data_IF_215063874763
#
_entry.id   IF_215063874763
#
_cell.length_a   1.000
_cell.length_b   1.000
_cell.length_c   1.000
_cell.angle_alpha   90.00
_cell.angle_beta   90.00
_cell.angle_gamma   90.00
#
_symmetry.space_group_name_H-M   'P 1'
#
loop_
_entity.id
_entity.type
_entity.pdbx_description
1 polymer ?
#
# COMPACT_ATOMS: atom_id res chain seq x y z
N UNK A 1 2.97 17.83 -19.75
CA UNK A 1 1.85 16.94 -20.01
C UNK A 1 0.66 17.19 -18.66
N UNK A 2 -0.56 17.30 -19.39
CA UNK A 2 -1.82 17.22 -18.75
C UNK A 2 -2.29 16.46 -17.58
N UNK A 3 -2.65 16.62 -16.63
CA UNK A 3 -2.81 15.47 -15.51
C UNK A 3 -3.53 14.58 -15.77
N UNK A 4 -3.68 13.37 -16.34
CA UNK A 4 -3.80 11.90 -16.66
C UNK A 4 -3.16 10.69 -16.98
N UNK A 5 -3.87 9.84 -17.16
CA UNK A 5 -3.58 8.18 -17.03
C UNK A 5 -2.78 7.72 -18.66
N UNK A 6 -1.71 7.61 -18.52
CA UNK A 6 -1.19 7.01 -19.79
C UNK A 6 -0.64 5.94 -19.77
N UNK A 7 -1.05 5.38 -21.02
CA UNK A 7 -0.20 3.60 -21.19
C UNK A 7 0.28 3.93 -22.70
N UNK A 8 1.51 2.76 -22.68
CA UNK A 8 1.96 3.01 -24.14
C UNK A 8 1.12 2.05 -25.04
N UNK A 9 0.26 2.02 -26.04
CA UNK A 9 0.12 1.52 -26.94
C UNK A 9 1.31 0.99 -28.10
N UNK A 10 2.11 -0.43 -28.34
CA UNK A 10 2.81 -0.56 -29.57
C UNK A 10 2.25 0.24 -30.66
N UNK A 11 3.01 1.05 -31.35
CA UNK A 11 2.98 1.70 -32.86
C UNK A 11 3.66 0.81 -33.80
N UNK A 12 3.01 0.88 -34.74
CA UNK A 12 3.52 -0.37 -35.63
C UNK A 12 4.60 0.02 -36.05
N UNK A 13 5.52 -1.52 -36.56
CA UNK A 13 6.49 -1.11 -37.84
C UNK A 13 7.21 -2.57 -37.70
N UNK A 14 6.63 -3.15 -39.09
CA UNK A 14 6.48 -4.20 -39.89
C UNK A 14 5.72 -5.40 -39.14
N UNK A 15 4.70 -5.99 -39.85
CA UNK A 15 3.94 -6.82 -39.98
C UNK A 15 2.90 -7.74 -38.31
N UNK A 16 2.01 -7.16 -38.82
CA UNK A 16 1.10 -7.41 -37.61
C UNK A 16 0.16 -5.84 -36.97
N UNK A 17 -0.20 -4.93 -36.92
CA UNK A 17 -1.04 -4.46 -36.10
C UNK A 17 -1.76 -4.48 -34.84
N UNK A 18 -0.63 -4.30 -34.34
CA UNK A 18 -0.41 -4.61 -32.42
C UNK A 18 -1.48 -3.65 -31.54
N UNK A 19 -2.34 -3.97 -31.07
CA UNK A 19 -3.00 -3.27 -29.86
C UNK A 19 -2.17 -3.85 -28.40
N UNK A 20 -0.97 -3.57 -28.04
CA UNK A 20 0.29 -4.28 -27.14
C UNK A 20 0.58 -3.32 -26.41
N UNK A 21 0.33 -3.50 -24.96
CA UNK A 21 1.54 -2.55 -24.13
C UNK A 21 2.57 -2.79 -24.48
N UNK A 22 3.24 -1.75 -24.48
CA UNK A 22 4.55 -2.13 -24.55
C UNK A 22 5.36 -0.98 -23.61
N UNK A 23 4.72 -1.28 -22.23
CA UNK A 23 5.31 -1.05 -21.02
C UNK A 23 4.59 -0.86 -20.18
N UNK A 24 4.40 -0.20 -19.07
CA UNK A 24 3.77 0.17 -17.42
C UNK A 24 2.88 1.18 -18.14
N UNK A 25 2.11 1.52 -17.04
CA UNK A 25 1.35 2.19 -16.89
C UNK A 25 1.58 3.80 -16.04
N UNK A 26 1.87 4.55 -16.78
CA UNK A 26 2.07 5.97 -16.19
C UNK A 26 1.11 6.99 -15.59
N UNK A 27 0.79 7.08 -14.87
CA UNK A 27 0.10 8.46 -14.36
C UNK A 27 0.54 9.92 -13.91
N UNK A 28 0.38 10.75 -14.60
CA UNK A 28 0.87 12.38 -14.56
C UNK A 28 -0.20 12.67 -13.23
N UNK A 29 -0.03 13.43 -11.90
CA UNK A 29 -0.70 14.17 -11.53
C UNK A 29 -1.33 13.22 -10.09
N UNK A 30 -1.95 13.35 -9.12
CA UNK A 30 -1.91 12.90 -7.94
C UNK A 30 -3.14 11.97 -8.31
N UNK A 31 -3.59 10.66 -7.52
CA UNK A 31 -4.64 9.77 -7.56
C UNK A 31 -5.32 9.96 -5.94
N UNK A 32 -6.62 9.89 -6.63
CA UNK A 32 -7.90 9.88 -5.48
C UNK A 32 -7.82 8.61 -5.10
N UNK A 33 -8.13 7.61 -5.54
CA UNK A 33 -7.82 6.65 -5.19
C UNK A 33 -7.66 5.45 -6.37
N UNK A 34 -6.82 4.63 -6.11
CA UNK A 34 -5.99 3.35 -7.02
C UNK A 34 -6.39 2.54 -6.04
N UNK A 35 -7.56 1.60 -6.62
CA UNK A 35 -8.08 0.42 -6.30
C UNK A 35 -7.48 -1.02 -7.08
N UNK A 36 -7.02 -2.56 -6.33
CA UNK A 36 -6.70 -3.36 -7.15
C UNK A 36 -7.62 -4.36 -6.63
N UNK A 37 -7.89 -5.42 -7.57
CA UNK A 37 -9.08 -6.10 -7.53
C UNK A 37 -8.75 -7.40 -8.44
N UNK A 38 -9.96 -8.40 -8.41
CA UNK A 38 -9.58 -9.19 -9.10
C UNK A 38 -10.77 -9.95 -9.90
N UNK A 39 -10.90 -10.18 -10.98
CA UNK A 39 -12.51 -10.86 -11.84
C UNK A 39 -11.86 -12.10 -12.31
N UNK A 40 -12.38 -13.23 -11.35
CA UNK A 40 -11.77 -14.73 -11.42
C UNK A 40 -10.36 -14.50 -11.68
N UNK A 41 -9.76 -14.99 -12.41
CA UNK A 41 -8.32 -15.69 -12.62
C UNK A 41 -7.39 -14.10 -12.64
N UNK A 42 -7.89 -13.24 -12.74
CA UNK A 42 -7.84 -12.01 -14.03
C UNK A 42 -7.54 -10.84 -12.76
N UNK A 43 -6.40 -9.95 -12.78
CA UNK A 43 -6.49 -8.73 -12.74
C UNK A 43 -6.95 -7.67 -12.79
N UNK A 44 -7.50 -7.01 -12.14
CA UNK A 44 -7.96 -5.47 -12.01
C UNK A 44 -7.50 -4.58 -11.73
N UNK A 45 -7.34 -3.24 -12.37
CA UNK A 45 -6.60 -1.96 -11.32
C UNK A 45 -7.27 -0.91 -12.01
N UNK A 46 -8.05 -0.33 -10.93
CA UNK A 46 -8.78 1.37 -11.22
C UNK A 46 -7.94 2.25 -10.61
N UNK A 47 -7.32 3.56 -11.22
CA UNK A 47 -7.13 4.39 -11.19
C UNK A 47 -8.20 5.83 -11.08
N UNK A 48 -8.57 6.37 -10.45
CA UNK A 48 -9.46 7.64 -9.85
C UNK A 48 -8.85 9.00 -9.92
N UNK A 49 -8.96 9.85 -10.76
CA UNK A 49 -8.13 10.92 -10.85
C UNK A 49 -9.51 12.02 -10.62
N UNK A 50 -10.05 12.65 -9.61
CA UNK A 50 -11.22 13.82 -9.86
C UNK A 50 -12.60 12.74 -10.10
N UNK A 51 -12.95 13.25 -10.99
CA UNK A 51 -14.21 11.87 -11.81
C UNK A 51 -13.91 11.42 -12.34
N UNK A 52 -12.97 10.79 -13.26
CA UNK A 52 -12.27 10.30 -13.91
C UNK A 52 -11.81 9.09 -13.29
N UNK A 53 -12.22 7.67 -13.75
CA UNK A 53 -12.02 6.49 -13.23
C UNK A 53 -11.23 5.54 -14.83
N UNK A 54 -10.21 5.33 -14.35
CA UNK A 54 -9.61 4.42 -15.75
C UNK A 54 -9.38 3.38 -15.28
N UNK A 55 -9.98 2.48 -15.86
CA UNK A 55 -9.64 1.09 -15.51
C UNK A 55 -8.60 -0.07 -16.45
N UNK A 56 -7.88 -0.28 -15.97
CA UNK A 56 -6.86 -1.50 -17.04
C UNK A 56 -7.73 -3.19 -16.16
N UNK A 57 -8.34 -4.02 -17.30
CA UNK A 57 -9.55 -5.15 -16.71
C UNK A 57 -8.72 -6.14 -17.72
N UNK A 58 -7.62 -7.26 -16.74
CA UNK A 58 -7.15 -8.32 -17.60
C UNK A 58 -8.44 -9.34 -18.26
N UNK A 59 -8.55 -9.43 -19.15
CA UNK A 59 -9.85 -10.81 -19.50
C UNK A 59 -9.28 -11.78 -20.24
N UNK A 60 -7.53 -12.03 -20.63
CA UNK A 60 -7.04 -13.59 -20.21
C UNK A 60 -5.57 -13.00 -20.59
N UNK A 61 -4.97 -13.99 -20.60
CA UNK A 61 -3.36 -14.14 -20.16
C UNK A 61 -2.89 -13.16 -20.55
N UNK A 62 -2.96 -12.82 -21.81
CA UNK A 62 -2.49 -11.35 -22.00
C UNK A 62 -2.97 -10.39 -23.00
N UNK A 63 -4.62 -10.86 -22.49
CA UNK A 63 -6.13 -9.50 -23.17
C UNK A 63 -6.10 -8.56 -22.00
N UNK A 64 -6.16 -7.13 -22.40
CA UNK A 64 -6.47 -6.58 -21.58
C UNK A 64 -7.46 -5.24 -21.99
N UNK A 65 -8.36 -4.46 -20.88
CA UNK A 65 -9.22 -3.72 -21.47
C UNK A 65 -8.99 -2.49 -20.79
N UNK A 66 -8.77 -1.19 -21.44
CA UNK A 66 -8.76 -0.02 -20.67
C UNK A 66 -10.59 0.51 -20.64
N UNK A 67 -11.04 1.06 -19.86
CA UNK A 67 -12.13 1.51 -19.59
C UNK A 67 -12.24 2.90 -18.97
N UNK A 68 -12.83 3.57 -19.25
CA UNK A 68 -12.76 4.99 -19.03
C UNK A 68 -14.38 4.95 -18.25
N UNK A 69 -14.61 5.74 -16.96
CA UNK A 69 -16.44 5.84 -15.84
C UNK A 69 -16.99 4.49 -16.52
N UNK A 70 -16.00 3.43 -16.84
CA UNK A 70 -17.13 2.04 -17.54
C UNK A 70 -17.01 1.91 -19.17
N UNK A 71 -16.64 2.87 -19.81
CA UNK A 71 -17.00 3.03 -21.30
C UNK A 71 -15.42 2.40 -21.69
N UNK A 72 -15.68 1.30 -22.73
CA UNK A 72 -14.48 0.70 -23.04
C UNK A 72 -13.92 1.59 -24.26
N UNK A 73 -12.59 1.84 -23.84
CA UNK A 73 -12.06 2.72 -24.48
C UNK A 73 -10.86 2.17 -25.92
N UNK A 74 -10.18 0.95 -25.05
CA UNK A 74 -9.20 0.28 -26.17
C UNK A 74 -8.97 -1.28 -25.41
N UNK A 75 -9.05 -2.28 -25.95
CA UNK A 75 -8.57 -3.73 -26.37
C UNK A 75 -7.44 -3.79 -26.47
N UNK A 76 -6.63 -4.17 -25.75
CA UNK A 76 -5.07 -4.92 -26.11
C UNK A 76 -5.32 -6.10 -26.00
N UNK A 77 -4.44 -6.79 -26.98
CA UNK A 77 -4.06 -8.51 -27.20
C UNK A 77 -2.70 -8.97 -27.51
N UNK A 78 -2.73 -9.80 -26.68
CA UNK A 78 -1.36 -10.55 -27.36
C UNK A 78 0.01 -9.51 -26.67
N UNK A 79 -0.18 -8.81 -24.84
CA UNK A 79 -0.27 -7.53 -24.74
C UNK A 79 0.45 -8.15 -23.10
N UNK A 80 1.55 -8.39 -23.07
CA UNK A 80 2.35 -8.42 -22.15
C UNK A 80 2.56 -7.39 -20.97
N UNK A 81 1.73 -7.08 -20.43
CA UNK A 81 1.71 -5.82 -19.11
C UNK A 81 2.74 -6.40 -18.44
N UNK A 82 4.07 -5.45 -17.55
CA UNK A 82 5.48 -5.42 -17.59
C UNK A 82 4.57 -5.54 -15.56
N UNK A 83 3.73 -5.21 -15.21
CA UNK A 83 3.45 -4.80 -14.15
C UNK A 83 3.53 -3.90 -13.44
N UNK A 84 4.00 -2.80 -13.99
CA UNK A 84 4.62 -1.70 -13.29
C UNK A 84 3.71 -0.42 -13.84
N UNK A 85 2.95 0.03 -12.47
CA UNK A 85 2.28 1.18 -12.40
C UNK A 85 3.09 2.52 -11.59
N UNK A 86 3.44 3.61 -12.24
CA UNK A 86 4.02 4.95 -11.99
C UNK A 86 3.42 5.93 -11.83
N UNK A 87 2.87 6.63 -10.44
CA UNK A 87 2.44 7.71 -9.94
C UNK A 87 3.39 8.69 -10.09
N UNK A 88 3.44 10.12 -10.63
CA UNK A 88 3.99 11.21 -11.28
C UNK A 88 3.07 12.30 -10.07
N UNK A 89 3.18 11.88 -9.01
CA UNK A 89 2.11 12.39 -7.44
C UNK A 89 2.32 11.60 -6.27
N UNK A 90 1.12 11.90 -5.54
CA UNK A 90 0.95 11.12 -4.33
C UNK A 90 -0.48 10.01 -4.57
N UNK A 91 -0.62 8.59 -4.11
CA UNK A 91 -1.92 8.25 -4.08
C UNK A 91 -2.56 8.23 -2.69
N UNK A 92 -3.51 9.01 -2.57
CA UNK A 92 -4.59 9.33 -1.73
C UNK A 92 -4.34 10.53 -0.75
N UNK A 93 -5.12 10.25 0.58
CA UNK A 93 -4.75 11.62 1.42
C UNK A 93 -4.47 10.82 2.48
N UNK A 94 -4.32 12.12 3.34
CA UNK A 94 -3.88 11.76 4.62
C UNK A 94 -4.86 11.59 5.77
N UNK A 95 -6.05 12.07 5.02
CA UNK A 95 -7.32 11.96 5.89
C UNK A 95 -7.47 10.39 6.45
N UNK A 96 -7.46 10.54 8.01
CA UNK A 96 -7.75 9.33 8.97
C UNK A 96 -9.06 8.67 8.49
N UNK A 97 -9.85 9.41 8.20
CA UNK A 97 -11.76 8.87 8.31
C UNK A 97 -11.74 8.77 6.46
N UNK A 98 -10.96 9.22 5.91
CA UNK A 98 -11.48 9.26 4.02
C UNK A 98 -10.91 7.99 3.37
N UNK A 99 -11.95 7.36 2.65
CA UNK A 99 -11.22 6.42 1.69
C UNK A 99 -10.14 6.56 0.47
N UNK A 100 -9.98 7.91 0.20
CA UNK A 100 -8.72 8.18 -0.95
C UNK A 100 -7.70 7.29 -0.63
N UNK A 101 -6.91 6.25 -1.06
CA UNK A 101 -5.60 5.71 -1.12
C UNK A 101 -5.38 4.50 -2.04
N UNK A 102 -4.49 3.84 -1.81
CA UNK A 102 -4.69 2.30 -2.22
C UNK A 102 -5.90 1.39 -1.61
N UNK A 103 -6.73 0.90 -2.28
CA UNK A 103 -7.44 -0.07 -1.72
C UNK A 103 -7.95 -1.28 -2.48
N UNK A 104 -8.17 -2.53 -1.61
CA UNK A 104 -8.74 -3.73 -2.25
C UNK A 104 -10.23 -3.15 -2.72
N UNK A 105 -11.22 -3.87 -3.17
CA UNK A 105 -12.55 -4.00 -3.41
C UNK A 105 -13.27 -4.02 -2.35
N UNK A 106 -13.21 -3.79 -1.16
CA UNK A 106 -13.81 -3.86 -0.28
C UNK A 106 -14.53 -4.54 0.49
N UNK A 107 -13.99 -6.16 0.28
CA UNK A 107 -14.20 -7.54 0.17
C UNK A 107 -13.41 -8.44 0.69
N UNK A 108 -14.06 -9.21 1.33
CA UNK A 108 -12.36 -10.46 2.05
C UNK A 108 -12.37 -11.23 0.98
N UNK A 109 -12.50 -10.74 -0.31
CA UNK A 109 -11.72 -11.75 -1.75
C UNK A 109 -10.47 -11.04 -1.96
N UNK A 110 -9.78 -12.17 -2.66
CA UNK A 110 -8.03 -11.55 -2.71
C UNK A 110 -7.88 -10.43 -3.82
N UNK A 111 -6.84 -9.45 -3.72
CA UNK A 111 -6.81 -8.47 -4.41
C UNK A 111 -6.49 -8.44 -5.43
N UNK A 112 -4.99 -9.45 -5.52
CA UNK A 112 -4.03 -9.57 -6.21
C UNK A 112 -4.58 -11.25 -6.93
N UNK A 113 -4.55 -10.93 -8.07
CA UNK A 113 -4.58 -12.12 -8.84
C UNK A 113 -3.55 -13.50 -8.69
N UNK A 114 -3.83 -14.65 -9.34
CA UNK A 114 -2.78 -15.70 -8.70
C UNK A 114 -1.50 -15.52 -9.84
N UNK A 115 -1.75 -14.86 -10.79
CA UNK A 115 -0.06 -15.21 -11.60
C UNK A 115 0.15 -13.47 -11.92
N UNK A 116 -0.15 -12.27 -11.08
CA UNK A 116 -0.39 -11.18 -11.00
C UNK A 116 0.84 -10.53 -10.60
N UNK A 117 1.71 -10.20 -11.14
CA UNK A 117 3.11 -9.42 -10.77
C UNK A 117 3.11 -7.38 -10.70
N UNK A 118 3.29 -7.32 -9.70
CA UNK A 118 2.56 -6.10 -9.49
C UNK A 118 3.81 -4.83 -9.03
N UNK A 119 4.05 -3.63 -9.91
CA UNK A 119 4.85 -2.54 -8.73
C UNK A 119 3.41 -1.44 -8.83
N UNK A 120 3.27 -0.90 -7.61
CA UNK A 120 2.66 0.45 -7.91
C UNK A 120 4.32 1.25 -7.01
N UNK A 121 4.37 2.19 -8.22
CA UNK A 121 5.45 3.28 -7.61
C UNK A 121 5.10 4.80 -7.43
N UNK A 122 5.26 5.25 -6.79
CA UNK A 122 4.28 7.05 -6.64
C UNK A 122 5.90 7.85 -6.34
N UNK A 123 6.17 8.93 -7.15
CA UNK A 123 6.96 10.39 -6.49
C UNK A 123 6.73 10.31 -5.26
N UNK A 124 6.22 10.53 -4.32
CA UNK A 124 5.74 11.12 -3.42
C UNK A 124 4.59 9.74 -2.44
N UNK A 125 3.78 10.99 -1.00
CA UNK A 125 3.13 9.54 -0.43
C UNK A 125 2.34 8.78 -0.83
N UNK A 126 2.41 7.69 -0.43
CA UNK A 126 1.12 6.55 -0.35
C UNK A 126 0.56 6.22 0.41
N UNK A 127 -0.73 6.38 0.51
CA UNK A 127 -2.02 5.92 1.71
C UNK A 127 -2.53 4.40 1.54
N UNK A 128 -2.20 3.49 2.20
CA UNK A 128 -2.79 2.27 2.03
C UNK A 128 -4.30 2.38 2.89
N UNK A 129 -5.35 2.55 2.64
CA UNK A 129 -6.72 2.44 3.32
C UNK A 129 -7.62 1.69 3.25
N UNK A 130 -7.29 0.24 2.57
CA UNK A 130 -8.03 -1.23 3.02
C UNK A 130 -6.77 -2.47 2.28
N UNK A 131 -7.54 -3.60 2.69
CA UNK A 131 -6.34 -4.55 2.56
C UNK A 131 -6.36 -4.42 1.11
N UNK A 132 -4.73 -5.39 0.74
CA UNK A 132 -4.46 -5.89 -0.52
C UNK A 132 -3.71 -7.34 -0.18
N UNK A 133 -4.46 -8.35 -0.80
CA UNK A 133 -4.14 -9.76 -0.39
C UNK A 133 -4.08 -10.31 -1.33
N UNK A 134 -2.88 -11.37 -1.21
CA UNK A 134 -2.80 -12.27 -2.41
C UNK A 134 -3.71 -13.17 -2.59
N UNK A 135 -4.26 -13.94 -3.91
CA UNK A 135 -5.10 -14.80 -4.34
C UNK A 135 -4.20 -16.42 -3.72
N UNK A 136 -2.84 -16.00 -4.04
CA UNK A 136 -2.17 -17.28 -2.87
C UNK A 136 -1.20 -17.01 -2.28
N UNK A 137 -1.16 -17.35 -1.03
CA UNK A 137 0.40 -16.64 -0.22
C UNK A 137 1.44 -17.41 -0.09
N UNK A 138 2.11 -17.03 0.03
CA UNK A 138 3.65 -17.46 -0.44
C UNK A 138 3.86 -18.63 0.93
N UNK A 139 2.85 -18.41 1.98
CA UNK A 139 2.97 -19.19 2.97
C UNK A 139 2.68 -20.67 2.84
N UNK A 140 1.75 -20.85 2.62
CA UNK A 140 0.53 -21.81 2.24
C UNK A 140 1.34 -22.78 0.39
N UNK A 141 1.52 -21.88 -0.36
CA UNK A 141 2.13 -22.11 -1.79
C UNK A 141 3.47 -21.12 -1.77
N UNK A 142 4.53 -21.70 -1.63
CA UNK A 142 5.75 -21.50 -1.76
C UNK A 142 5.93 -21.16 -3.13
N UNK A 143 5.24 -21.80 -4.44
CA UNK A 143 5.29 -21.37 -5.79
C UNK A 143 4.70 -20.09 -5.88
N UNK A 144 3.80 -19.54 -5.11
CA UNK A 144 3.03 -18.49 -5.92
C UNK A 144 3.24 -17.88 -6.76
N UNK A 145 2.83 -17.25 -7.76
CA UNK A 145 2.90 -15.93 -9.00
C UNK A 145 2.27 -14.82 -8.52
N UNK A 146 1.87 -14.80 -7.62
CA UNK A 146 1.20 -13.54 -7.40
C UNK A 146 2.03 -12.37 -6.38
N UNK A 147 2.76 -11.52 -6.52
CA UNK A 147 3.58 -10.70 -6.00
C UNK A 147 2.85 -8.82 -6.03
N UNK A 148 3.35 -8.13 -4.95
CA UNK A 148 2.94 -7.22 -4.78
C UNK A 148 4.22 -5.76 -4.09
N UNK A 149 4.45 -4.84 -5.15
CA UNK A 149 5.84 -4.03 -4.70
C UNK A 149 4.73 -2.77 -4.22
N UNK A 150 4.89 -1.67 -3.57
CA UNK A 150 4.81 -0.57 -3.48
C UNK A 150 5.85 0.23 -2.78
N UNK A 151 5.89 1.08 -3.92
CA UNK A 151 7.02 1.94 -3.90
C UNK A 151 7.31 3.71 -3.72
N UNK A 152 7.52 4.28 -2.82
CA UNK A 152 7.26 5.94 -2.51
C UNK A 152 9.15 5.89 -2.60
N UNK A 153 9.13 7.07 -4.12
CA UNK A 153 9.98 7.87 -4.38
C UNK A 153 10.78 8.72 -3.21
N UNK A 154 9.73 9.83 -2.93
CA UNK A 154 10.12 10.63 -2.39
C UNK A 154 9.06 11.40 -1.65
N UNK A 155 8.05 10.12 -1.01
CA UNK A 155 7.42 9.96 0.46
C UNK A 155 7.34 8.98 1.35
N UNK A 156 6.43 8.80 2.10
CA UNK A 156 6.08 7.39 3.33
C UNK A 156 5.60 6.80 2.52
N UNK A 157 5.11 5.68 2.84
CA UNK A 157 3.86 5.09 2.81
C UNK A 157 2.97 5.08 4.10
N UNK A 158 2.10 5.48 4.31
CA UNK A 158 1.06 4.98 5.33
C UNK A 158 -0.09 4.44 5.19
N UNK A 159 -0.46 3.88 6.36
CA UNK A 159 -1.48 3.37 6.24
C UNK A 159 -2.37 3.51 7.45
N UNK A 160 -3.99 3.35 7.06
CA UNK A 160 -4.78 3.91 7.91
C UNK A 160 -6.43 3.33 7.12
N UNK A 161 -6.80 2.12 7.88
CA UNK A 161 -7.72 1.87 7.13
C UNK A 161 -8.90 1.91 8.17
N UNK A 162 -10.10 1.40 7.97
CA UNK A 162 -11.27 1.48 8.57
C UNK A 162 -10.96 1.23 10.33
N UNK A 163 -11.48 2.06 11.30
CA UNK A 163 -11.51 2.48 12.44
C UNK A 163 -12.07 0.76 13.06
N UNK A 164 -11.59 0.17 14.08
CA UNK A 164 -11.73 -1.56 14.89
C UNK A 164 -11.31 -2.18 13.99
N UNK A 165 -10.80 -2.13 12.69
CA UNK A 165 -10.09 -3.00 11.94
C UNK A 165 -8.69 -3.33 11.61
N UNK A 166 -8.39 -4.78 11.81
CA UNK A 166 -7.14 -5.02 11.16
C UNK A 166 -7.06 -4.43 9.96
N UNK A 167 -5.84 -4.45 9.37
CA UNK A 167 -5.97 -4.51 7.84
C UNK A 167 -4.46 -5.62 7.51
N UNK A 168 -4.48 -5.58 6.60
CA UNK A 168 -3.85 -7.32 5.76
C UNK A 168 -2.92 -6.03 4.16
N UNK A 169 -1.96 -6.32 4.59
CA UNK A 169 -1.12 -6.21 3.40
C UNK A 169 0.21 -6.65 2.94
N UNK A 170 -0.58 -7.84 2.08
CA UNK A 170 0.58 -8.64 1.27
C UNK A 170 1.61 -7.91 -0.20
N UNK A 171 2.75 -6.94 0.57
CA UNK A 171 3.25 -6.34 -0.33
C UNK A 171 5.12 -6.20 0.09
N UNK A 172 5.76 -5.82 -0.82
CA UNK A 172 7.02 -5.37 -0.14
C UNK A 172 7.16 -3.69 0.04
N UNK A 173 6.75 -3.33 0.97
CA UNK A 173 7.29 -1.84 0.72
C UNK A 173 8.60 -1.12 0.89
N UNK A 174 8.88 -0.27 0.19
CA UNK A 174 9.93 0.81 0.26
C UNK A 174 9.54 2.23 0.24
N UNK A 175 9.82 2.70 1.04
CA UNK A 175 10.06 4.27 1.30
C UNK A 175 11.88 4.85 0.84
N UNK A 176 12.18 5.27 0.15
CA UNK A 176 13.42 5.66 -0.12
C UNK A 176 14.73 6.95 -0.07
N UNK A 177 13.10 7.89 0.48
CA UNK A 177 13.51 9.31 0.59
C UNK A 177 14.05 9.37 1.99
N UNK A 178 14.64 10.14 2.19
CA UNK A 178 15.52 10.53 3.44
C UNK A 178 14.73 11.03 4.54
N UNK A 179 14.40 10.57 5.35
CA UNK A 179 13.29 11.14 6.84
C UNK A 179 12.19 10.45 6.72
N UNK A 180 12.05 9.37 5.56
CA UNK A 180 10.46 8.77 4.82
C UNK A 180 10.68 7.71 5.40
N UNK A 181 9.48 7.18 5.80
CA UNK A 181 9.41 5.39 5.91
C UNK A 181 8.25 4.73 5.68
N UNK A 182 8.12 3.78 7.04
CA UNK A 182 6.07 3.51 6.88
C UNK A 182 5.50 3.39 8.16
N UNK A 183 4.74 4.05 8.11
CA UNK A 183 4.04 4.02 9.30
C UNK A 183 2.51 4.06 9.14
N UNK A 184 1.88 5.04 10.50
CA UNK A 184 0.23 5.30 10.17
C UNK A 184 0.07 6.47 10.14
N UNK A 185 -0.38 7.20 10.06
CA UNK A 185 -1.23 8.63 9.72
C UNK A 185 -1.48 9.62 10.93
N UNK A 186 -2.29 8.53 12.27
CA UNK A 186 -2.78 8.97 13.48
C UNK A 186 -2.43 7.77 14.16
N UNK A 187 -0.82 7.58 14.56
CA UNK A 187 -0.41 6.64 15.40
C UNK A 187 -0.87 6.49 16.74
N UNK A 188 -1.05 8.01 17.16
CA UNK A 188 -1.46 7.98 18.29
C UNK A 188 -3.07 8.35 18.89
N UNK A 189 -3.85 8.47 18.08
CA UNK A 189 -5.52 8.18 18.41
C UNK A 189 -5.92 6.95 18.24
N UNK A 190 -6.92 6.47 19.46
CA UNK A 190 -7.50 5.28 19.27
C UNK A 190 -8.21 5.20 18.03
N UNK A 191 -8.23 3.71 18.30
CA UNK A 191 -8.42 3.09 16.92
C UNK A 191 -9.21 1.92 17.20
N UNK A 192 -9.48 1.58 18.58
CA UNK A 192 -10.54 0.08 18.96
C UNK A 192 -9.86 -0.51 19.89
N UNK A 193 -10.86 -1.10 20.32
CA UNK A 193 -10.26 -1.68 21.45
C UNK A 193 -11.04 -3.23 21.45
N UNK A 194 -10.11 -4.39 21.16
CA UNK A 194 -8.78 -4.27 20.98
C UNK A 194 -8.06 -3.39 20.17
N UNK A 195 -7.09 -2.83 20.24
CA UNK A 195 -5.97 -2.33 19.50
C UNK A 195 -6.02 -3.27 18.48
N UNK A 196 -6.45 -2.46 17.16
CA UNK A 196 -6.15 -3.19 15.54
C UNK A 196 -4.79 -3.69 15.24
N UNK A 197 -4.43 -4.68 14.22
CA UNK A 197 -3.18 -5.13 13.79
C UNK A 197 -3.13 -4.45 12.23
N UNK A 198 -1.56 -4.10 12.10
CA UNK A 198 -1.28 -4.06 10.47
C UNK A 198 -0.69 -5.54 10.21
N UNK A 199 -1.16 -6.06 9.18
CA UNK A 199 -0.67 -7.59 9.47
C UNK A 199 0.32 -7.32 7.37
N UNK A 200 1.42 -7.23 7.86
CA UNK A 200 2.18 -7.51 6.72
C UNK A 200 2.68 -8.79 6.20
N UNK A 201 2.95 -9.51 4.99
CA UNK A 201 3.28 -10.68 4.29
C UNK A 201 4.31 -9.79 3.32
N UNK A 202 5.91 -9.76 3.14
CA UNK A 202 6.85 -9.04 2.56
C UNK A 202 8.10 -8.44 3.05
N UNK A 203 8.09 -7.75 3.04
CA UNK A 203 9.17 -6.79 3.23
C UNK A 203 8.88 -5.19 3.67
N UNK A 204 9.86 -4.46 4.47
CA UNK A 204 9.66 -3.14 4.83
C UNK A 204 10.98 -2.59 4.51
N UNK A 205 11.28 -1.55 3.59
CA UNK A 205 13.00 -1.24 3.38
C UNK A 205 12.35 0.50 3.70
N UNK A 206 12.89 0.80 4.57
CA UNK A 206 12.64 2.25 4.74
C UNK A 206 13.98 3.26 5.38
N UNK A 207 13.99 4.43 5.11
CA UNK A 207 15.22 4.79 5.54
C UNK A 207 14.83 5.52 7.37
N UNK A 208 13.91 6.25 7.39
CA UNK A 208 13.30 6.04 9.20
C UNK A 208 12.13 5.67 9.32
N UNK A 209 12.10 4.58 9.95
CA UNK A 209 10.72 4.53 10.66
C UNK A 209 9.73 5.22 11.07
N UNK A 210 8.10 5.06 10.74
CA UNK A 210 7.63 6.21 11.28
C UNK A 210 6.35 5.58 12.06
N UNK A 211 5.53 5.78 13.17
CA UNK A 211 4.99 5.87 14.17
C UNK A 211 3.45 5.29 13.71
N UNK A 212 3.49 4.16 14.37
CA UNK A 212 2.39 2.77 13.88
C UNK A 212 1.15 2.75 14.76
N UNK A 213 1.85 2.77 16.61
CA UNK A 213 0.84 2.98 17.38
C UNK A 213 1.48 3.07 18.38
N UNK A 214 0.90 3.10 19.48
CA UNK A 214 1.70 3.26 20.71
C UNK A 214 1.48 2.16 21.82
N UNK A 215 1.90 1.59 22.74
CA UNK A 215 2.08 0.26 23.06
C UNK A 215 0.83 0.02 24.60
N UNK A 216 0.15 -0.73 25.04
CA UNK A 216 -1.34 -0.73 25.88
C UNK A 216 0.01 0.04 27.36
N UNK A 217 -0.70 0.24 27.75
CA UNK A 217 -0.31 0.88 29.41
C UNK A 217 -1.04 0.21 30.57
N UNK A 218 -0.87 0.43 31.17
CA UNK A 218 -1.49 -0.18 32.98
C UNK A 218 -2.40 1.41 33.35
N UNK A 219 -3.36 1.46 33.85
CA UNK A 219 -3.97 2.43 34.31
C UNK A 219 -4.28 2.37 35.54
N UNK A 220 -4.11 3.48 36.97
CA UNK A 220 -4.59 3.26 38.40
C UNK A 220 -5.97 3.08 38.32
N UNK A 221 -6.68 2.28 38.53
CA UNK A 221 -8.60 1.91 38.77
C UNK A 221 -8.89 2.66 40.31
N UNK A 222 -9.75 3.28 39.90
CA UNK A 222 -10.00 4.29 41.70
C UNK A 222 -11.66 3.54 41.32
N UNK A 223 -12.08 2.81 42.81
CA UNK A 223 -13.37 3.03 42.82
C UNK A 223 -13.59 4.38 43.72
N UNK A 224 -15.55 4.88 43.57
CA UNK A 224 -15.63 5.99 44.37
C UNK A 224 -16.66 4.72 45.74
N UNK A 225 -15.64 5.22 46.56
CA UNK A 225 -16.38 4.59 48.05
C UNK A 225 -16.90 5.75 49.25
N UNK A 226 -18.29 5.64 49.63
CA UNK A 226 -18.68 6.37 50.28
C UNK A 226 -18.53 5.62 51.66
N UNK A 227 -17.31 6.63 52.50
CA UNK A 227 -17.15 6.69 53.90
C UNK A 227 -17.57 7.32 54.71
N UNK A 228 -18.05 7.01 55.99
CA UNK A 228 -18.35 7.81 57.16
C UNK A 228 -17.47 8.52 57.98
N UNK A 229 -17.73 9.81 57.37
CA UNK A 229 -16.91 10.52 58.61
C UNK A 229 -17.38 11.28 60.01
N UNK A 230 -18.47 10.79 60.08
CA UNK A 230 -19.28 11.08 61.60
C UNK A 230 -20.64 10.31 62.03
N UNK A 231 -20.43 9.90 63.05
CA UNK A 231 -21.27 9.03 63.52
C UNK A 231 -22.14 9.51 65.01
N UNK A 232 -23.61 9.25 64.81
CA UNK A 232 -23.90 9.84 66.49
C UNK A 232 -23.71 8.77 67.52
N UNK A 233 -24.11 9.05 68.86
CA UNK A 233 -24.28 8.18 70.16
C UNK A 233 -24.60 6.80 69.59
N UNK A 234 -25.53 6.66 68.72
CA UNK A 234 -26.26 5.38 68.33
C UNK A 234 -24.98 4.30 67.35
N UNK A 235 -23.95 5.03 67.03
CA UNK A 235 -23.35 4.55 66.09
C UNK A 235 -23.65 4.26 64.54
N UNK A 236 -24.97 5.43 64.23
CA UNK A 236 -25.14 5.65 63.00
C UNK A 236 -24.47 6.56 62.48
N UNK A 237 -24.31 6.38 60.84
CA UNK A 237 -23.55 7.51 59.95
C UNK A 237 -24.01 8.66 59.87
N UNK A 238 -23.93 10.08 60.14
CA UNK A 238 -24.67 11.31 59.76
C UNK A 238 -23.88 11.40 59.31
N UNK A 239 -22.81 11.41 58.80
CA UNK A 239 -22.12 12.32 57.41
C UNK A 239 -20.89 11.78 56.74
N UNK A 240 -21.41 11.41 55.26
CA UNK A 240 -20.47 10.55 54.98
C UNK A 240 -19.36 11.73 53.76
N UNK A 241 -18.45 11.44 53.17
CA UNK A 241 -17.85 11.82 52.45
C UNK A 241 -17.40 10.61 50.95
N UNK A 242 -17.19 10.85 49.58
CA UNK A 242 -16.89 10.40 48.84
C UNK A 242 -15.43 10.38 49.07
N UNK A 243 -14.71 9.27 48.68
CA UNK A 243 -13.10 8.89 48.70
C UNK A 243 -12.93 8.21 47.50
N UNK A 244 -11.97 8.42 46.61
CA UNK A 244 -11.52 7.41 45.91
C UNK A 244 -10.71 6.02 46.15
N UNK A 245 -10.94 5.07 46.48
CA UNK A 245 -9.89 4.00 47.10
C UNK A 245 -9.51 3.16 45.48
N UNK A 246 -7.71 2.98 45.93
CA UNK A 246 -7.19 2.16 44.47
C UNK A 246 -7.95 1.00 45.09
N UNK A 247 -8.10 0.63 43.62
CA UNK A 247 -8.98 -1.04 43.38
C UNK A 247 -7.84 -1.44 42.66
N UNK A 248 -6.76 -1.48 41.90
CA UNK A 248 -6.06 -2.36 41.11
C UNK A 248 -5.99 -1.59 39.74
N UNK A 249 -5.40 -1.85 38.52
CA UNK A 249 -5.12 -1.32 37.19
C UNK A 249 -5.98 -1.88 36.47
N UNK A 250 -5.85 -1.34 35.58
CA UNK A 250 -6.58 -1.72 34.59
C UNK A 250 -6.01 -1.37 33.06
N UNK A 251 -5.52 -2.34 32.21
CA UNK A 251 -4.36 -2.42 30.91
C UNK A 251 -5.90 -1.65 29.94
N UNK A 252 -5.32 -0.64 29.18
CA UNK A 252 -5.47 0.35 28.68
C UNK A 252 -5.28 0.47 27.14
N UNK A 253 -6.07 -0.15 25.90
CA UNK A 253 -5.24 -0.35 24.85
C UNK A 253 -4.26 0.14 24.15
N UNK A 254 -3.17 0.02 23.54
CA UNK A 254 -2.48 1.31 22.55
C UNK A 254 -3.42 1.87 21.80
N UNK A 255 -3.01 3.47 21.18
CA UNK A 255 -3.50 4.01 19.82
C UNK A 255 -2.74 3.17 18.96
N UNK A 256 -3.33 3.76 17.73
CA UNK A 256 -3.10 3.16 16.17
C UNK A 256 -3.19 1.81 15.71
N UNK A 257 -2.53 1.38 15.48
CA UNK A 257 -2.05 0.25 15.20
C UNK A 257 -0.76 -0.36 16.16
N UNK A 258 -1.22 -1.79 16.26
CA UNK A 258 0.33 -3.02 16.34
C UNK A 258 0.59 -3.65 14.95
N UNK A 259 1.90 -4.15 15.25
CA UNK A 259 2.14 -4.38 14.00
C UNK A 259 2.25 -6.07 14.14
N UNK A 260 2.18 -6.82 12.54
CA UNK A 260 2.10 -8.22 12.77
C UNK A 260 3.27 -8.67 11.02
N UNK A 261 4.58 -8.59 11.30
CA UNK A 261 4.99 -8.81 10.14
C UNK A 261 5.77 -10.61 10.29
N UNK A 262 5.64 -10.91 8.58
CA UNK A 262 5.71 -12.13 8.41
C UNK A 262 6.53 -11.83 7.11
N UNK A 263 7.66 -12.42 6.86
CA UNK A 263 8.43 -12.74 6.14
C UNK A 263 8.17 -13.36 4.15
N UNK A 264 8.35 -13.03 3.73
CA UNK A 264 7.88 -13.74 2.54
C UNK A 264 9.38 -14.53 1.89
N UNK A 265 9.23 -15.76 2.05
CA UNK A 265 10.40 -16.72 2.15
C UNK A 265 10.91 -16.96 0.51
N UNK A 266 9.98 -16.25 -0.80
CA UNK A 266 10.23 -16.32 -2.07
C UNK A 266 11.54 -15.41 -2.80
N UNK A 267 11.67 -14.34 -1.80
CA UNK A 267 12.91 -13.54 -1.49
C UNK A 267 14.06 -13.79 -1.73
N UNK A 268 14.07 -15.21 -0.90
CA UNK A 268 15.70 -15.98 -0.56
C UNK A 268 15.82 -16.70 -2.19
N UNK A 269 14.74 -17.18 -3.17
CA UNK A 269 14.39 -17.49 -4.38
C UNK A 269 14.66 -16.18 -5.09
N UNK A 270 14.85 -15.17 -4.75
CA UNK A 270 15.25 -13.93 -5.87
C UNK A 270 13.95 -13.45 -6.52
N UNK A 271 12.81 -14.15 -6.50
CA UNK A 271 11.41 -13.70 -6.41
C UNK A 271 10.86 -12.65 -5.89
N UNK A 272 11.03 -11.50 -6.12
CA UNK A 272 10.73 -9.96 -6.60
C UNK A 272 10.03 -9.64 -7.10
N UNK A 273 8.59 -8.15 -6.72
CA UNK A 273 7.79 -7.33 -7.27
C UNK A 273 8.68 -6.78 -8.42
N UNK A 274 8.25 -6.82 -9.75
CA UNK A 274 8.26 -5.79 -11.17
C UNK A 274 9.25 -4.61 -10.80
N UNK A 275 10.59 -4.78 -11.19
CA UNK A 275 11.44 -3.12 -11.24
C UNK A 275 10.60 -2.05 -12.14
N UNK A 276 10.78 -0.97 -12.09
CA UNK A 276 10.73 -0.16 -13.72
C UNK A 276 12.18 -0.86 -13.97
N UNK A 277 12.13 -1.01 -15.44
CA UNK A 277 13.31 -1.67 -15.86
C UNK A 277 14.56 -0.38 -15.79
N UNK A 278 15.60 -1.42 -15.16
CA UNK A 278 16.84 -1.01 -15.02
C UNK A 278 17.15 -1.32 -16.43
N UNK A 279 18.06 -0.54 -17.44
CA UNK A 279 18.23 -0.96 -19.01
C UNK A 279 19.30 -2.35 -18.10
N UNK A 280 18.73 -3.54 -18.96
CA UNK A 280 18.87 -4.84 -18.54
C UNK A 280 20.03 -5.19 -19.31
N UNK A 281 21.04 -4.13 -19.94
CA UNK A 281 21.80 -3.97 -20.67
C UNK A 281 23.22 -3.67 -19.96
N UNK A 282 24.33 -3.41 -18.92
CA UNK A 282 25.06 -2.22 -18.85
C UNK A 282 26.37 -3.16 -18.95
N UNK A 283 27.03 -2.67 -20.39
CA UNK A 283 27.98 -3.20 -20.88
C UNK A 283 29.05 -1.79 -20.47
N UNK A 284 29.69 -2.00 -18.92
CA UNK A 284 31.02 -1.17 -19.21
C UNK A 284 32.34 -2.16 -20.10
N UNK A 285 32.18 -1.19 -21.10
CA UNK A 285 33.54 -2.12 -21.86
C UNK A 285 34.75 -1.60 -21.71
N UNK A 286 35.57 -2.28 -20.99
CA UNK A 286 36.53 -1.87 -20.26
C UNK A 286 37.68 -0.62 -21.31
N UNK A 287 37.48 -0.19 -21.90
CA UNK A 287 38.21 0.97 -22.73
C UNK A 287 37.59 2.39 -22.98
N UNK A 288 37.96 3.25 -20.74
CA UNK A 288 37.73 4.47 -20.99
C UNK A 288 38.37 5.33 -21.48
N UNK A 289 38.51 5.99 -23.08
CA UNK A 289 39.11 6.62 -23.32
C UNK A 289 38.38 8.08 -23.00
N UNK A 290 39.16 8.94 -21.81
CA UNK A 290 38.60 10.44 -21.43
C UNK A 290 37.50 10.66 -22.21
N UNK A 291 36.25 10.75 -22.55
CA UNK A 291 35.31 11.55 -22.97
C UNK A 291 35.89 13.42 -22.76
N UNK A 292 36.43 13.61 -23.87
CA UNK A 292 36.64 15.19 -23.47
C UNK A 292 35.12 15.71 -24.31
N UNK A 293 34.67 16.37 -23.77
CA UNK A 293 33.39 16.82 -24.07
C UNK A 293 32.00 16.14 -24.12
N UNK A 294 30.84 16.55 -23.71
CA UNK A 294 29.94 15.95 -23.63
C UNK A 294 29.14 16.15 -24.63
N UNK A 295 29.30 15.26 -25.94
CA UNK A 295 28.03 15.23 -26.66
C UNK A 295 27.54 14.09 -26.32
N UNK A 296 25.93 14.82 -26.67
CA UNK A 296 24.64 14.18 -25.39
C UNK A 296 24.53 12.50 -26.07
N UNK A 297 23.47 12.33 -24.88
CA UNK A 297 23.35 10.34 -25.37
C UNK A 297 22.75 10.75 -26.80
N UNK A 298 22.87 10.04 -27.56
CA UNK A 298 22.21 9.60 -28.69
C UNK A 298 22.37 7.55 -28.76
N UNK A 299 20.86 7.09 -28.88
CA UNK A 299 20.20 6.20 -29.00
C UNK A 299 20.23 5.52 -30.37
N UNK A 300 21.56 4.86 -30.38
CA UNK A 300 21.58 4.21 -31.97
C UNK A 300 20.29 2.59 -30.85
N UNK A 301 19.70 2.27 -32.54
CA UNK A 301 19.42 0.44 -32.42
C UNK A 301 20.29 -0.05 -33.23
N UNK A 302 20.81 -1.13 -32.24
CA UNK A 302 21.86 -2.36 -33.35
C UNK A 302 20.90 -2.94 -34.25
N UNK A 303 22.09 -3.16 -35.15
CA UNK A 303 21.58 -4.16 -36.79
C UNK A 303 21.39 -5.73 -35.88
#
# INVERSE_FOLDING_TARGET
>A
MQSGVYYTAAQNGTVNGGNRFAGGIYVKGDVSNLKLSKNGEYQVIEITQGTLTTQFRQTGPTTWEVRENGTLRKTMTNSPFNGMLFVDGKVGTPDPRGSAGLTGDGTDAPDIAAESQLTIAASSDVYIKDDATYSQGPQENPNAKNVLGIFSEGGNIKVNGQSGKDITVDATLMASARGKGFGTVDYDEGRGNPQPKIRITGGIIEEQSQGVGTTSRLEAKYETVRVCTRYDWRGQCTRSRDEQRFVGYEEVPGAGYSRNFKWDPRFDAGFAPPFFPTQGQFEARASFTKLSAPKGFRAVASE
#
